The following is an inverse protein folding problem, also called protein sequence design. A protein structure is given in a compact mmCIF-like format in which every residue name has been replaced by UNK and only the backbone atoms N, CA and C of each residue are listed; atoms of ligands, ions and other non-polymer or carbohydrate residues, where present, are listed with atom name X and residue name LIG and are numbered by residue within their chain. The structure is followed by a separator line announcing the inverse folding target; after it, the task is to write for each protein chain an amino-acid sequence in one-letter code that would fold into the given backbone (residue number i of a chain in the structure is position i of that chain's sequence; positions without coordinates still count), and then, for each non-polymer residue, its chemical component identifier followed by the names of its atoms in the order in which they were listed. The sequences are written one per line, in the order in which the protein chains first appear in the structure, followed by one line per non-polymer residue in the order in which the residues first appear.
data_IF_452758053492
#
_entry.id   IF_452758053492
#
_cell.length_a   1.000
_cell.length_b   1.000
_cell.length_c   1.000
_cell.angle_alpha   90.00
_cell.angle_beta   90.00
_cell.angle_gamma   90.00
#
_symmetry.space_group_name_H-M   'P 1'
#
loop_
_entity.id
_entity.type
_entity.pdbx_description
1 polymer ?
#
# COMPACT_ATOMS: atom_id res chain seq x y z
N UNK A 1 -0.55 16.37 8.49
CA UNK A 1 0.34 15.69 7.51
C UNK A 1 1.65 15.34 8.13
N UNK A 2 2.18 14.47 8.11
CA UNK A 2 3.80 13.89 8.68
C UNK A 2 4.85 14.84 8.20
N UNK A 3 5.30 15.05 8.91
CA UNK A 3 6.62 15.85 8.91
C UNK A 3 7.80 15.34 9.28
N UNK A 4 8.73 14.91 7.92
CA UNK A 4 10.10 13.95 8.07
C UNK A 4 11.46 15.18 8.53
N UNK A 5 12.30 14.43 8.88
CA UNK A 5 13.61 15.62 8.87
C UNK A 5 14.08 15.87 7.67
N UNK A 6 14.34 17.39 7.77
CA UNK A 6 14.57 18.31 6.42
C UNK A 6 15.78 16.96 5.79
N UNK A 7 16.32 16.68 6.52
CA UNK A 7 17.75 15.76 5.73
C UNK A 7 17.34 14.48 5.03
N UNK A 8 15.47 13.84 5.08
CA UNK A 8 15.20 12.92 4.18
C UNK A 8 15.08 13.71 2.85
N UNK A 9 15.81 12.35 2.20
CA UNK A 9 15.51 12.46 0.60
C UNK A 9 14.43 11.72 -0.08
N UNK A 10 14.18 10.50 0.45
CA UNK A 10 13.58 9.48 0.06
C UNK A 10 13.29 8.49 1.30
N UNK A 11 12.20 7.78 1.03
CA UNK A 11 11.59 6.65 2.09
C UNK A 11 11.75 5.26 1.12
N UNK A 12 11.48 4.48 1.84
CA UNK A 12 10.96 2.86 1.38
C UNK A 12 9.91 2.36 1.60
N UNK A 13 8.56 1.96 1.00
CA UNK A 13 7.70 1.32 1.23
C UNK A 13 7.24 -0.21 0.53
N UNK A 14 7.89 -0.95 1.55
CA UNK A 14 8.37 -2.66 0.79
C UNK A 14 6.54 -3.37 1.42
N UNK A 15 5.99 -3.73 0.42
CA UNK A 15 4.98 -4.82 1.00
C UNK A 15 5.56 -6.41 0.19
N UNK A 16 5.87 -7.30 1.35
CA UNK A 16 6.30 -8.33 1.02
C UNK A 16 4.54 -9.41 1.44
N UNK A 17 4.73 -10.20 0.24
CA UNK A 17 3.36 -10.58 0.27
C UNK A 17 3.33 -12.39 0.19
N UNK A 18 2.30 -13.19 0.74
CA UNK A 18 2.30 -14.74 0.33
C UNK A 18 0.67 -15.07 0.01
N UNK A 19 0.63 -15.48 -1.09
CA UNK A 19 -0.86 -16.01 -1.31
C UNK A 19 -0.71 -17.63 -1.29
N UNK A 20 -2.47 -18.28 -1.36
CA UNK A 20 -2.96 -19.19 -1.26
C UNK A 20 -4.08 -19.29 -1.60
N UNK A 21 -4.36 -20.15 -2.31
CA UNK A 21 -6.09 -21.31 -1.86
C UNK A 21 -6.44 -21.15 -0.73
N UNK A 22 -5.29 -21.86 0.43
CA UNK A 22 -5.07 -22.21 1.25
C UNK A 22 -3.85 -21.67 2.18
N UNK A 23 -3.81 -20.53 2.80
CA UNK A 23 -2.58 -20.06 2.98
C UNK A 23 -2.03 -21.03 4.90
N UNK A 24 -1.25 -21.24 4.72
CA UNK A 24 -0.62 -21.76 5.51
C UNK A 24 -0.34 -21.38 7.05
N UNK A 25 -0.38 -21.96 8.51
CA UNK A 25 -0.24 -21.25 9.18
C UNK A 25 0.75 -20.57 9.44
N UNK A 26 0.51 -19.22 9.80
CA UNK A 26 1.47 -18.44 10.21
C UNK A 26 2.52 -17.91 8.68
N UNK A 27 2.05 -17.55 7.64
CA UNK A 27 2.81 -17.78 6.55
C UNK A 27 3.81 -17.06 6.26
N UNK A 28 3.74 -15.37 7.07
CA UNK A 28 4.96 -14.65 6.66
C UNK A 28 5.83 -14.83 7.67
N UNK A 29 5.99 -15.44 8.52
CA UNK A 29 6.81 -16.21 9.54
C UNK A 29 8.14 -16.29 9.20
N UNK A 30 8.63 -16.30 8.07
CA UNK A 30 9.79 -16.18 7.35
C UNK A 30 10.32 -14.82 6.91
N UNK A 31 9.24 -14.32 6.86
CA UNK A 31 9.90 -12.51 6.02
C UNK A 31 9.71 -11.57 7.71
N UNK A 32 8.79 -11.88 8.11
CA UNK A 32 8.30 -11.33 9.94
C UNK A 32 9.72 -12.00 10.69
N UNK A 33 10.60 -12.75 10.25
CA UNK A 33 12.07 -13.10 11.23
C UNK A 33 13.12 -12.03 10.41
N UNK A 34 12.78 -11.85 9.83
CA UNK A 34 13.58 -10.26 9.19
C UNK A 34 13.58 -9.27 9.63
N UNK A 35 12.39 -8.79 9.18
CA UNK A 35 11.92 -7.85 9.79
C UNK A 35 12.15 -7.58 11.41
N UNK A 36 12.07 -8.55 12.24
CA UNK A 36 12.20 -8.59 14.11
C UNK A 36 13.24 -8.55 14.22
N UNK A 37 14.15 -9.32 13.74
CA UNK A 37 15.44 -9.30 14.23
C UNK A 37 16.22 -7.98 14.25
N UNK A 38 17.33 -7.75 15.41
CA UNK A 38 17.80 -6.76 15.65
C UNK A 38 18.88 -6.28 14.53
N UNK A 39 18.66 -5.81 14.06
CA UNK A 39 19.37 -5.80 12.69
C UNK A 39 19.19 -3.78 12.84
N UNK A 40 21.05 -2.76 12.57
CA UNK A 40 20.60 -1.35 12.77
C UNK A 40 19.78 -0.47 11.50
N UNK A 41 19.59 -1.54 10.65
CA UNK A 41 19.36 -1.49 9.42
C UNK A 41 17.56 -2.08 9.18
N UNK A 42 17.05 -2.60 10.46
CA UNK A 42 15.86 -2.86 10.37
C UNK A 42 14.78 -1.67 9.69
N UNK A 43 13.43 -2.32 9.32
CA UNK A 43 12.70 -1.17 9.04
C UNK A 43 12.34 -0.56 10.44
N UNK A 44 11.96 0.81 10.42
CA UNK A 44 11.87 1.92 11.30
C UNK A 44 10.63 1.60 11.89
N UNK A 45 9.13 0.74 11.05
CA UNK A 45 7.97 0.10 11.45
C UNK A 45 7.30 -0.68 10.01
N UNK A 46 6.65 -1.93 11.06
CA UNK A 46 6.25 -2.17 10.24
C UNK A 46 4.69 -2.91 10.44
N UNK A 47 3.59 -3.67 9.60
CA UNK A 47 2.58 -3.92 10.31
C UNK A 47 1.92 -4.84 9.04
N UNK A 48 1.19 -5.92 9.45
CA UNK A 48 0.85 -7.20 8.36
C UNK A 48 -0.54 -7.00 8.35
N UNK A 49 -0.75 -7.58 7.04
CA UNK A 49 -3.11 -7.34 6.61
C UNK A 49 -2.98 -8.63 5.55
N UNK A 50 -4.64 -8.69 5.64
CA UNK A 50 -4.98 -10.06 4.88
C UNK A 50 -5.72 -9.57 4.40
N UNK A 51 -6.32 -10.11 3.03
CA UNK A 51 -7.10 -10.54 2.27
C UNK A 51 -7.56 -11.22 1.66
N UNK A 52 -8.54 -11.52 1.09
CA UNK A 52 -9.07 -12.58 0.01
C UNK A 52 -9.73 -12.35 -1.47
N UNK A 53 -8.43 -12.33 -2.34
CA UNK A 53 -8.60 -11.61 -4.18
C UNK A 53 -9.98 -12.19 -4.88
N UNK A 54 -10.23 -11.79 -5.68
CA UNK A 54 -11.21 -12.16 -6.61
C UNK A 54 -10.94 -13.28 -7.38
N UNK A 55 -9.55 -14.35 -6.95
CA UNK A 55 -9.57 -15.59 -7.50
C UNK A 55 -10.05 -16.55 -6.03
N UNK A 56 -10.13 -16.10 -4.97
CA UNK A 56 -10.59 -16.67 -4.11
C UNK A 56 -9.26 -17.64 -3.14
N UNK A 57 -7.90 -16.72 -3.41
CA UNK A 57 -7.07 -17.13 -2.96
C UNK A 57 -6.73 -16.02 -1.77
N UNK A 58 -6.09 -16.64 -0.78
CA UNK A 58 -5.87 -15.77 0.56
C UNK A 58 -4.71 -15.34 0.56
N UNK A 59 -4.83 -14.14 1.22
CA UNK A 59 -3.16 -13.03 1.07
C UNK A 59 -3.11 -12.52 2.52
N UNK A 60 -1.92 -12.86 2.93
CA UNK A 60 -1.07 -12.21 3.80
C UNK A 60 0.00 -11.08 3.16
N UNK A 61 -0.09 -9.70 3.65
CA UNK A 61 0.97 -9.04 3.48
C UNK A 61 1.91 -8.41 4.86
N UNK A 62 2.90 -8.31 4.84
CA UNK A 62 3.90 -7.30 5.49
C UNK A 62 4.69 -6.22 5.07
N UNK A 63 4.25 -5.04 5.31
CA UNK A 63 4.22 -3.69 4.84
C UNK A 63 5.72 -2.87 5.85
N UNK A 64 6.40 -2.68 5.34
CA UNK A 64 7.90 -2.41 5.80
C UNK A 64 8.17 -0.54 5.55
N UNK A 65 8.55 -0.41 6.07
CA UNK A 65 9.03 1.40 6.04
C UNK A 65 10.65 1.79 6.69
N UNK A 66 11.18 1.96 5.78
CA UNK A 66 12.47 2.63 6.21
C UNK A 66 12.57 4.55 5.71
N UNK A 67 13.53 4.63 6.59
CA UNK A 67 13.74 6.10 6.35
C UNK A 67 14.78 6.98 5.26
N UNK A 68 15.25 5.31 4.58
CA UNK A 68 15.91 5.84 2.92
C UNK A 68 16.28 4.82 2.61
N UNK A 69 16.43 4.72 1.30
CA UNK A 69 16.63 3.60 0.51
C UNK A 69 18.21 3.06 0.91
N UNK A 70 18.71 3.64 1.50
CA UNK A 70 20.38 3.33 1.66
C UNK A 70 20.16 2.18 2.76
N UNK A 71 19.17 2.62 3.90
CA UNK A 71 18.87 1.62 5.47
C UNK A 71 18.24 0.05 4.56
N UNK A 72 17.69 0.45 3.93
CA UNK A 72 16.81 -0.46 2.96
C UNK A 72 17.90 -1.95 2.53
N UNK A 73 19.11 -0.97 1.48
CA UNK A 73 19.98 -1.71 0.76
C UNK A 73 20.83 -2.70 2.04
N UNK A 74 21.30 -1.46 2.68
CA UNK A 74 22.08 -2.69 4.16
C UNK A 74 21.55 -3.67 4.28
N UNK A 75 20.16 -3.11 4.79
CA UNK A 75 19.14 -4.01 5.29
C UNK A 75 19.39 -5.85 4.86
N UNK A 76 18.86 -5.30 3.15
CA UNK A 76 19.07 -6.36 2.48
C UNK A 76 19.98 -7.64 2.65
N UNK A 77 21.17 -6.52 2.76
CA UNK A 77 22.48 -7.86 2.85
C UNK A 77 22.37 -8.31 4.02
N UNK A 78 22.83 -6.96 5.25
CA UNK A 78 22.73 -7.30 6.79
C UNK A 78 21.64 -8.81 7.29
N UNK A 79 20.53 -9.04 7.07
CA UNK A 79 19.77 -9.04 7.34
C UNK A 79 19.50 -10.84 7.05
N UNK A 80 20.62 -11.10 5.23
CA UNK A 80 20.31 -12.09 5.20
C UNK A 80 18.99 -12.30 3.92
N UNK A 81 18.07 -11.41 3.71
CA UNK A 81 16.67 -11.10 3.12
C UNK A 81 17.03 -11.30 1.52
N UNK A 82 18.11 -10.75 1.27
CA UNK A 82 18.50 -11.05 -0.12
C UNK A 82 18.33 -12.45 -0.56
N UNK A 83 19.30 -12.86 0.18
CA UNK A 83 19.93 -14.12 0.12
C UNK A 83 18.64 -15.51 0.28
N UNK A 84 18.03 -14.96 0.96
CA UNK A 84 16.76 -16.01 1.48
C UNK A 84 16.14 -15.61 -0.05
N UNK A 85 15.56 -14.40 -0.01
CA UNK A 85 14.72 -14.56 -1.65
C UNK A 85 15.20 -14.80 -2.91
N UNK A 86 16.48 -14.64 -3.19
CA UNK A 86 16.82 -14.96 -4.14
C UNK A 86 16.88 -16.68 -4.55
N UNK A 87 16.97 -17.53 -2.91
CA UNK A 87 16.98 -18.65 -2.74
C UNK A 87 15.82 -19.34 -3.22
N UNK A 88 14.73 -18.89 -3.38
CA UNK A 88 12.98 -19.25 -3.67
C UNK A 88 13.03 -19.76 -4.69
N UNK A 89 12.20 -20.92 -4.94
CA UNK A 89 12.32 -21.84 -6.25
C UNK A 89 11.11 -21.89 -6.35
N UNK A 90 10.16 -21.21 -7.66
CA UNK A 90 8.49 -21.22 -7.73
C UNK A 90 8.39 -22.93 -7.70
N UNK A 91 9.25 -24.25 -7.88
CA UNK A 91 9.02 -25.39 -8.53
C UNK A 91 8.72 -26.16 -6.91
N UNK A 92 9.36 -25.82 -6.15
CA UNK A 92 9.53 -25.62 -5.02
C UNK A 92 8.93 -25.41 -3.61
N UNK A 93 8.00 -24.31 -4.44
CA UNK A 93 7.42 -23.51 -2.76
C UNK A 93 5.98 -23.72 -3.20
N UNK A 94 5.27 -23.90 -1.84
CA UNK A 94 3.90 -24.23 -1.97
C UNK A 94 2.72 -23.09 -1.89
N UNK A 95 3.41 -21.77 -1.40
CA UNK A 95 2.68 -20.95 -1.62
C UNK A 95 3.38 -19.84 -2.83
N UNK A 96 2.59 -18.82 -3.65
CA UNK A 96 3.34 -17.91 -4.04
C UNK A 96 3.84 -16.82 -3.12
N UNK A 97 4.60 -16.17 -3.71
CA UNK A 97 5.84 -15.31 -2.91
C UNK A 97 5.56 -13.61 -3.76
N UNK A 98 5.10 -12.49 -3.05
CA UNK A 98 5.80 -11.78 -4.15
C UNK A 98 6.41 -10.09 -2.95
N UNK A 99 7.12 -9.60 -3.53
CA UNK A 99 7.39 -8.41 -3.08
C UNK A 99 7.16 -6.86 -4.38
N UNK A 100 6.68 -6.15 -3.66
CA UNK A 100 6.21 -4.43 -4.13
C UNK A 100 7.13 -3.60 -3.55
N UNK A 101 8.30 -3.29 -4.05
CA UNK A 101 8.79 -2.18 -3.34
C UNK A 101 8.60 -0.68 -4.35
N UNK A 102 8.59 0.16 -3.07
CA UNK A 102 8.54 1.53 -3.82
C UNK A 102 9.67 2.15 -3.16
N UNK A 103 10.61 3.39 -3.92
CA UNK A 103 11.44 4.30 -3.24
C UNK A 103 11.28 5.72 -3.96
N UNK A 104 9.74 6.33 -3.26
CA UNK A 104 9.29 7.94 -3.32
C UNK A 104 10.46 8.85 -2.46
N UNK A 105 10.98 9.73 -3.84
CA UNK A 105 11.66 10.94 -2.78
C UNK A 105 10.83 11.84 -2.07
N UNK A 106 11.22 12.18 -1.33
CA UNK A 106 10.11 13.11 -0.46
C UNK A 106 9.15 14.02 -1.10
N UNK A 107 9.42 14.39 -2.36
CA UNK A 107 8.52 15.25 -3.56
C UNK A 107 8.00 14.69 -4.44
N UNK A 108 7.77 13.34 -4.45
CA UNK A 108 6.60 12.68 -4.96
C UNK A 108 5.92 11.58 -4.00
N UNK A 109 5.68 12.29 -2.23
CA UNK A 109 5.55 11.34 -1.46
C UNK A 109 4.30 12.17 -0.94
N UNK A 110 2.81 12.10 -0.87
CA UNK A 110 2.14 12.66 0.49
C UNK A 110 1.73 11.98 1.12
N UNK A 111 1.31 12.73 2.24
CA UNK A 111 0.43 12.23 3.47
C UNK A 111 -0.78 12.95 4.06
N UNK A 112 -2.00 12.51 4.49
CA UNK A 112 -3.24 13.14 5.48
C UNK A 112 -3.59 12.45 6.28
N UNK A 113 -3.92 12.26 7.12
CA UNK A 113 -4.90 12.06 8.51
C UNK A 113 -5.36 13.06 9.13
N UNK A 114 -7.08 12.20 9.54
CA UNK A 114 -7.89 12.82 10.48
C UNK A 114 -7.36 13.21 12.09
N UNK A 115 -6.10 12.48 12.04
CA UNK A 115 -6.09 12.30 13.58
C UNK A 115 -4.44 12.51 13.44
N UNK A 116 -4.04 13.28 13.90
CA UNK A 116 -2.68 13.67 14.23
C UNK A 116 -2.04 12.71 15.43
N UNK A 117 -2.50 12.31 16.32
CA UNK A 117 -1.50 11.36 17.88
C UNK A 117 -1.16 10.15 17.34
N UNK A 118 -1.64 9.43 16.68
CA UNK A 118 -1.86 7.69 16.70
C UNK A 118 -1.08 7.89 14.92
N UNK A 119 -0.20 7.72 14.88
CA UNK A 119 0.89 7.59 13.43
C UNK A 119 0.23 6.18 12.86
N UNK A 120 0.05 6.03 11.53
CA UNK A 120 -0.80 5.04 11.01
C UNK A 120 0.81 4.90 9.79
N UNK A 121 1.06 3.88 9.06
CA UNK A 121 2.15 3.80 8.19
C UNK A 121 3.44 4.11 8.15
N UNK A 122 3.41 5.35 6.44
CA UNK A 122 4.79 6.39 7.07
C UNK A 122 5.07 7.48 8.01
N UNK A 123 3.96 7.38 9.35
CA UNK A 123 3.38 8.29 9.94
C UNK A 123 4.92 8.18 11.04
N UNK A 124 4.90 6.76 11.32
CA UNK A 124 5.76 6.08 12.29
C UNK A 124 7.17 7.01 12.01
N UNK A 125 7.73 6.83 10.83
CA UNK A 125 9.04 7.73 10.85
C UNK A 125 8.66 8.75 11.07
N UNK A 126 7.87 10.07 11.33
CA UNK A 126 7.54 11.48 11.00
C UNK A 126 8.62 11.85 12.57
N UNK A 127 9.38 13.59 12.29
CA UNK A 127 9.90 13.75 13.50
C UNK A 127 8.39 14.96 14.20
N UNK A 128 7.37 15.01 13.45
CA UNK A 128 6.36 15.74 13.71
C UNK A 128 4.93 15.95 12.96
N UNK A 129 4.04 16.55 13.07
CA UNK A 129 2.84 16.50 12.28
C UNK A 129 2.28 17.99 12.14
N UNK A 130 2.30 18.40 11.12
CA UNK A 130 2.07 19.69 10.76
C UNK A 130 0.28 20.15 11.38
N UNK A 131 0.32 21.52 11.79
CA UNK A 131 -1.36 21.75 11.72
C UNK A 131 -2.21 21.82 11.12
N UNK A 132 -3.28 22.17 10.81
CA UNK A 132 -4.73 22.53 9.90
C UNK A 132 -3.22 22.64 8.39
N UNK A 133 -3.42 22.05 7.20
CA UNK A 133 -3.45 22.96 6.16
C UNK A 133 -4.55 23.16 5.34
N UNK A 134 -4.17 23.78 4.20
CA UNK A 134 -4.98 24.62 2.91
C UNK A 134 -5.39 23.46 2.29
N UNK A 135 -4.62 22.94 2.01
CA UNK A 135 -4.48 21.43 0.48
C UNK A 135 -5.39 20.25 1.09
N UNK A 136 -6.49 20.46 1.61
CA UNK A 136 -7.69 19.55 2.03
C UNK A 136 -8.91 20.08 1.29
N UNK A 137 -9.89 18.96 1.34
CA UNK A 137 -11.29 19.17 0.89
C UNK A 137 -12.00 19.91 -0.49
N UNK A 138 -11.04 19.64 -1.29
CA UNK A 138 -10.81 19.83 -2.58
C UNK A 138 -10.47 18.86 -3.67
N UNK A 139 -11.34 18.51 -5.17
CA UNK A 139 -10.82 17.47 -6.11
C UNK A 139 -9.20 18.25 -6.58
N UNK A 140 -8.43 17.60 -6.11
CA UNK A 140 -6.90 18.16 -6.90
C UNK A 140 -6.28 18.19 -5.76
N UNK A 141 -6.34 18.30 -4.27
CA UNK A 141 -5.61 18.67 -2.96
C UNK A 141 -4.95 17.26 -2.67
N UNK A 142 -4.81 16.42 -3.27
CA UNK A 142 -3.69 15.25 -3.13
C UNK A 142 -2.98 15.97 -4.25
N UNK A 143 -2.96 16.31 -5.44
CA UNK A 143 -1.78 16.71 -6.04
C UNK A 143 -0.94 17.41 -5.14
N UNK A 144 -2.10 18.78 -5.17
CA UNK A 144 -1.19 20.29 -4.53
C UNK A 144 0.07 20.01 -3.17
N UNK A 145 -0.52 18.42 -2.22
CA UNK A 145 0.37 17.97 -1.32
C UNK A 145 1.70 17.57 -1.95
N UNK A 146 1.77 17.32 -2.89
CA UNK A 146 2.63 16.68 -4.01
C UNK A 146 3.75 17.81 -4.23
N UNK A 147 4.84 18.09 -3.21
CA UNK A 147 5.48 18.74 -3.90
C UNK A 147 6.40 18.86 -5.03
N UNK A 148 6.64 17.89 -5.81
CA UNK A 148 6.73 17.87 -7.52
C UNK A 148 5.97 18.55 -8.42
N UNK A 149 4.40 18.60 -7.70
CA UNK A 149 3.31 19.07 -8.50
C UNK A 149 3.70 20.02 -8.85
N UNK A 150 4.36 21.06 -7.87
CA UNK A 150 4.82 22.58 -7.78
C UNK A 150 5.53 23.27 -9.52
N UNK A 151 5.74 22.04 -10.13
CA UNK A 151 7.03 22.15 -11.47
C UNK A 151 6.87 21.14 -12.34
N UNK A 152 6.56 19.77 -11.82
CA UNK A 152 6.20 18.85 -12.61
C UNK A 152 4.83 18.32 -12.87
N UNK A 153 4.08 18.05 -14.08
CA UNK A 153 2.91 17.84 -14.52
C UNK A 153 2.18 16.44 -13.61
N UNK A 154 3.98 15.74 -13.30
CA UNK A 154 3.55 14.13 -12.92
C UNK A 154 2.44 13.45 -14.37
N UNK A 155 2.53 13.95 -15.69
CA UNK A 155 1.98 13.00 -15.98
C UNK A 155 2.81 11.60 -16.24
N UNK A 156 1.88 10.55 -16.45
CA UNK A 156 2.14 9.40 -16.64
C UNK A 156 2.20 8.36 -17.78
N UNK A 157 2.46 7.39 -17.86
CA UNK A 157 2.65 6.83 -19.26
C UNK A 157 0.38 6.43 -19.14
N UNK A 158 0.23 6.67 -20.50
CA UNK A 158 -1.10 5.95 -20.71
C UNK A 158 -1.89 5.59 -19.99
N UNK A 159 -3.37 5.06 -20.15
CA UNK A 159 -3.84 3.75 -19.66
C UNK A 159 -3.42 2.13 -20.65
N UNK A 160 -3.01 1.40 -20.29
CA UNK A 160 -2.30 0.04 -21.06
C UNK A 160 -3.48 -0.57 -21.52
N UNK A 161 -3.57 -0.29 -23.13
CA UNK A 161 -4.77 -1.82 -23.67
C UNK A 161 -4.42 -3.66 -22.34
N UNK A 162 -5.68 -3.84 -22.20
CA UNK A 162 -4.87 -5.27 -21.55
C UNK A 162 -4.39 -6.11 -22.81
N UNK A 163 -2.95 -6.53 -22.08
CA UNK A 163 -1.98 -7.32 -23.11
C UNK A 163 -3.22 -8.84 -23.54
N UNK A 164 -3.40 -8.96 -24.76
CA UNK A 164 -3.21 -9.97 -25.67
C UNK A 164 -2.61 -11.46 -25.19
N UNK A 165 -1.51 -11.21 -24.19
CA UNK A 165 -0.91 -12.41 -24.04
C UNK A 165 -2.04 -13.44 -23.37
N UNK A 166 -1.35 -14.53 -24.36
CA UNK A 166 -2.01 -15.79 -23.35
C UNK A 166 -2.10 -15.91 -22.16
N UNK A 167 -2.60 -16.65 -21.51
CA UNK A 167 -2.53 -17.06 -19.85
C UNK A 167 -0.98 -17.56 -19.66
N UNK A 168 0.05 -17.48 -19.27
CA UNK A 168 1.17 -18.41 -19.16
C UNK A 168 0.69 -18.48 -17.33
N UNK A 169 1.16 -19.30 -17.48
CA UNK A 169 0.84 -19.73 -16.00
C UNK A 169 2.30 -19.92 -15.49
N UNK A 170 1.85 -18.20 -14.64
CA UNK A 170 2.98 -18.05 -13.46
C UNK A 170 3.13 -18.43 -12.51
N UNK A 171 2.31 -19.46 -11.94
CA UNK A 171 2.34 -20.43 -10.75
C UNK A 171 3.61 -21.02 -10.93
N UNK A 172 4.46 -21.19 -11.90
CA UNK A 172 5.99 -21.74 -11.68
C UNK A 172 6.84 -20.93 -11.70
N UNK A 173 6.56 -19.94 -12.24
CA UNK A 173 8.06 -18.89 -12.27
C UNK A 173 8.29 -17.82 -11.38
N UNK A 174 9.47 -17.28 -11.64
CA UNK A 174 9.93 -15.83 -11.31
C UNK A 174 9.51 -15.14 -11.88
N UNK A 175 8.87 -13.98 -11.53
CA UNK A 175 8.63 -12.85 -12.83
C UNK A 175 9.02 -11.70 -12.10
N UNK A 176 9.91 -10.60 -13.32
CA UNK A 176 10.17 -9.54 -11.94
C UNK A 176 9.21 -8.86 -13.61
N UNK A 177 8.47 -7.65 -12.48
CA UNK A 177 8.07 -6.43 -13.87
C UNK A 177 8.84 -4.97 -13.93
N UNK A 178 9.13 -4.78 -14.58
CA UNK A 178 9.26 -3.19 -15.13
C UNK A 178 8.53 -2.07 -14.69
N UNK A 179 9.16 -1.25 -13.81
CA UNK A 179 8.21 -0.01 -13.26
C UNK A 179 8.12 0.60 -13.99
N UNK A 180 6.98 1.78 -14.00
CA UNK A 180 6.35 2.40 -14.90
C UNK A 180 6.38 3.61 -14.89
N UNK A 181 6.53 4.85 -15.42
CA UNK A 181 6.29 6.21 -15.23
C UNK A 181 4.89 7.03 -14.58
N UNK A 182 5.78 7.10 -12.78
CA UNK A 182 4.15 7.90 -12.71
C UNK A 182 3.49 7.16 -12.13
N UNK A 183 4.32 5.92 -12.00
CA UNK A 183 3.00 4.80 -11.38
C UNK A 183 2.33 5.45 -10.12
N UNK A 184 0.99 6.15 -9.64
CA UNK A 184 0.07 6.04 -8.64
C UNK A 184 0.53 5.09 -7.73
N UNK A 185 0.18 4.85 -6.65
CA UNK A 185 0.10 3.64 -5.86
C UNK A 185 -0.26 4.47 -4.30
N UNK A 186 -1.35 4.32 -3.90
CA UNK A 186 -2.53 4.70 -2.66
C UNK A 186 -2.19 3.66 -1.49
N UNK A 187 -2.27 4.08 -0.48
CA UNK A 187 -2.71 3.29 0.92
C UNK A 187 -3.69 4.09 1.37
N UNK A 188 -4.90 4.03 1.46
CA UNK A 188 -6.15 4.60 2.12
C UNK A 188 -6.61 3.73 3.39
N UNK A 189 -6.31 4.10 4.43
CA UNK A 189 -6.82 3.50 5.60
C UNK A 189 -7.81 4.32 6.37
N UNK A 190 -8.56 3.36 7.52
CA UNK A 190 -9.93 3.75 8.24
C UNK A 190 -9.17 2.44 9.54
N UNK A 191 -9.44 3.16 10.81
CA UNK A 191 -8.91 2.81 12.08
C UNK A 191 -10.17 3.27 12.95
N UNK A 192 -11.20 2.59 13.13
CA UNK A 192 -12.19 2.65 14.14
C UNK A 192 -12.07 2.28 15.39
N UNK A 193 -11.36 1.29 15.70
CA UNK A 193 -10.82 0.78 17.00
C UNK A 193 -11.46 1.39 18.42
N UNK A 194 -11.23 2.55 18.40
CA UNK A 194 -10.82 3.54 19.11
C UNK A 194 -12.60 4.93 19.16
N UNK A 195 -13.08 4.27 18.59
CA UNK A 195 -14.69 4.85 18.20
C UNK A 195 -15.97 4.40 19.38
N UNK A 196 -15.99 5.37 19.40
CA UNK A 196 -17.55 4.90 21.14
C UNK A 196 -18.73 4.59 20.27
N UNK A 197 -19.46 3.68 21.14
CA UNK A 197 -20.28 2.17 20.36
C UNK A 197 -21.78 2.95 19.46
N UNK A 198 -21.42 4.14 19.46
CA UNK A 198 -22.61 4.54 18.54
C UNK A 198 -22.40 5.58 17.13
N UNK A 199 -20.80 5.81 17.05
CA UNK A 199 -20.07 6.11 15.96
C UNK A 199 -19.83 5.24 15.11
N UNK A 200 -19.07 3.92 16.17
CA UNK A 200 -18.52 2.94 15.40
C UNK A 200 -19.93 2.55 14.75
N UNK A 201 -21.25 2.12 15.15
CA UNK A 201 -22.22 1.48 15.01
C UNK A 201 -22.86 2.28 13.55
N UNK A 202 -22.58 3.75 13.23
CA UNK A 202 -22.52 4.78 12.89
C UNK A 202 -21.53 4.88 11.17
N UNK A 203 -20.39 4.15 11.41
CA UNK A 203 -19.76 4.17 10.23
C UNK A 203 -19.88 2.73 9.89
N UNK A 204 -19.74 1.47 10.47
CA UNK A 204 -19.77 0.03 10.39
C UNK A 204 -21.21 0.42 9.13
N UNK A 205 -22.23 0.94 9.42
CA UNK A 205 -23.62 0.42 8.51
C UNK A 205 -23.83 1.80 7.85
N UNK A 206 -23.41 2.77 7.99
CA UNK A 206 -23.16 3.69 6.60
C UNK A 206 -21.94 4.35 5.31
N UNK A 207 -20.61 3.85 6.24
CA UNK A 207 -19.54 4.38 5.59
C UNK A 207 -18.69 3.27 5.39
N UNK A 208 -18.52 2.00 5.95
CA UNK A 208 -17.56 1.02 5.74
C UNK A 208 -17.43 0.78 4.62
N UNK A 209 -16.44 0.64 3.70
CA UNK A 209 -16.20 0.46 1.99
C UNK A 209 -16.34 -1.21 2.20
N UNK A 210 -17.44 -1.51 1.41
CA UNK A 210 -17.31 -2.80 0.54
C UNK A 210 -16.74 -2.76 -0.68
N UNK A 211 -15.12 -3.16 -0.64
CA UNK A 211 -14.53 -4.20 -1.51
C UNK A 211 -14.57 -3.23 -3.20
N UNK A 212 -13.37 -2.25 -3.32
CA UNK A 212 -13.57 -1.85 -5.03
C UNK A 212 -12.74 -2.99 -5.63
N UNK A 213 -12.97 -3.40 -7.05
CA UNK A 213 -12.54 -4.66 -7.92
C UNK A 213 -11.31 -4.53 -8.18
N UNK A 214 -10.04 -3.62 -8.60
CA UNK A 214 -9.06 -3.10 -8.24
C UNK A 214 -8.37 -2.31 -7.34
N UNK A 215 -8.70 -2.70 -6.18
CA UNK A 215 -7.84 -2.08 -5.35
C UNK A 215 -7.95 -3.41 -4.26
N UNK A 216 -6.77 -3.07 -3.82
CA UNK A 216 -6.41 -4.64 -2.42
C UNK A 216 -7.38 -3.75 -0.98
N UNK A 217 -7.96 -4.19 -0.79
CA UNK A 217 -8.91 -4.33 0.72
C UNK A 217 -8.58 -4.73 1.72
N UNK A 218 -7.77 -4.65 2.65
CA UNK A 218 -7.02 -5.32 3.33
C UNK A 218 -7.49 -5.01 4.51
N UNK A 219 -7.67 -5.84 5.74
CA UNK A 219 -8.49 -6.15 7.11
C UNK A 219 -6.61 -6.36 8.03
N UNK A 220 -5.85 -5.32 8.63
CA UNK A 220 -5.10 -5.58 9.63
C UNK A 220 -4.95 -6.55 10.38
N UNK A 221 -3.78 -7.09 10.12
CA UNK A 221 -3.44 -8.11 11.36
C UNK A 221 -2.44 -7.28 12.92
N UNK A 222 -3.21 -8.20 14.27
CA UNK A 222 -2.43 -7.62 14.96
C UNK A 222 -0.74 -8.42 14.86
N UNK A 223 0.23 -8.48 15.19
CA UNK A 223 1.19 -9.48 14.95
C UNK A 223 1.40 -10.26 15.66
N UNK A 224 0.73 -9.90 17.55
CA UNK A 224 0.83 -10.63 18.38
C UNK A 224 0.28 -11.56 18.86
N UNK A 225 -0.78 -11.46 18.28
CA UNK A 225 -2.45 -12.62 18.10
C UNK A 225 -2.38 -13.53 16.57
N UNK A 226 -1.93 -12.60 15.56
CA UNK A 226 -2.41 -12.82 14.30
C UNK A 226 -3.52 -12.92 13.85
N UNK A 227 -4.56 -12.06 14.85
CA UNK A 227 -6.15 -11.99 14.67
C UNK A 227 -6.17 -11.00 13.68
N UNK A 228 -7.16 -10.56 12.85
CA UNK A 228 -7.24 -9.59 11.61
C UNK A 228 -8.73 -8.73 12.22
N UNK A 229 -9.37 -8.85 14.03
CA UNK A 229 -10.13 -8.36 14.53
C UNK A 229 -9.65 -7.29 14.98
N UNK A 230 -8.77 -6.16 14.61
CA UNK A 230 -8.48 -5.09 14.56
C UNK A 230 -8.65 -4.09 14.61
N UNK A 231 -10.48 -3.81 13.85
CA UNK A 231 -10.90 -2.72 13.89
C UNK A 231 -10.47 -1.58 12.51
N UNK A 232 -9.20 -2.25 12.17
CA UNK A 232 -8.49 -1.18 10.74
C UNK A 232 -8.29 -2.37 9.52
N UNK A 233 -8.58 -1.47 8.55
CA UNK A 233 -8.53 -2.03 7.15
C UNK A 233 -7.84 -1.10 6.24
N UNK A 234 -7.31 -0.94 5.45
CA UNK A 234 -7.00 -0.08 4.10
C UNK A 234 -7.21 -0.52 2.81
N UNK A 235 -7.36 0.33 1.65
CA UNK A 235 -7.04 0.08 0.59
C UNK A 235 -5.41 0.44 0.07
N UNK A 236 -5.19 -1.10 -0.59
CA UNK A 236 -3.72 -0.58 -1.25
C UNK A 236 -3.82 -0.91 -2.91
N UNK A 237 -4.25 0.64 -3.72
CA UNK A 237 -4.51 0.49 -5.16
C UNK A 237 -3.44 0.78 -5.87
N UNK A 238 -3.44 0.38 -6.63
CA UNK A 238 -2.50 1.32 -8.38
C UNK A 238 -2.99 1.62 -9.65
N UNK A 239 -2.65 2.70 -9.74
CA UNK A 239 -3.49 3.17 -10.71
C UNK A 239 -1.35 3.80 -12.00
N UNK A 240 -2.33 4.01 -13.00
CA UNK A 240 -1.54 4.11 -14.31
C UNK A 240 -0.60 5.30 -13.77
N UNK A 241 -1.43 6.32 -13.88
CA UNK A 241 -1.40 7.94 -13.29
C UNK A 241 -2.21 8.56 -12.21
N UNK A 242 -1.49 9.34 -11.29
CA UNK A 242 -1.66 10.49 -10.38
C UNK A 242 -3.49 10.55 -10.78
N UNK A 243 -3.64 11.56 -12.21
CA UNK A 243 -4.48 11.80 -12.84
C UNK A 243 -5.73 10.76 -13.24
N UNK A 244 -5.35 9.78 -13.02
CA UNK A 244 -6.24 8.31 -13.25
C UNK A 244 -6.85 7.98 -11.89
N UNK A 245 -6.36 8.22 -10.21
CA UNK A 245 -6.60 8.51 -8.95
C UNK A 245 -7.49 9.31 -9.22
N UNK A 246 -7.09 10.45 -9.44
CA UNK A 246 -8.29 12.22 -9.31
C UNK A 246 -8.83 11.65 -9.83
N UNK A 247 -9.43 11.01 -10.97
CA UNK A 247 -10.73 11.21 -12.00
C UNK A 247 -11.79 10.02 -11.31
N UNK A 248 -10.86 8.91 -11.01
CA UNK A 248 -11.78 7.69 -10.08
C UNK A 248 -12.40 8.68 -8.77
N UNK A 249 -11.69 9.13 -8.05
CA UNK A 249 -12.31 9.54 -6.54
C UNK A 249 -13.33 10.62 -6.96
N UNK A 250 -12.90 11.79 -8.30
CA UNK A 250 -14.08 12.53 -8.28
C UNK A 250 -15.54 11.82 -9.17
N UNK A 251 -15.57 10.86 -9.91
CA UNK A 251 -16.46 10.47 -10.63
C UNK A 251 -16.95 9.34 -10.45
N UNK A 252 -16.46 8.56 -10.07
CA UNK A 252 -16.62 7.20 -8.60
C UNK A 252 -17.51 6.60 -8.14
N UNK A 253 -19.30 6.67 -8.40
CA UNK A 253 -19.78 6.64 -7.59
C UNK A 253 -19.75 6.19 -6.28
N UNK A 254 -19.03 5.00 -5.81
CA UNK A 254 -18.97 4.19 -4.59
C UNK A 254 -17.97 5.21 -3.80
N UNK A 255 -16.74 6.00 -4.24
CA UNK A 255 -16.35 7.00 -3.92
C UNK A 255 -16.95 8.29 -3.43
N UNK A 256 -17.57 8.67 -4.40
CA UNK A 256 -18.34 9.94 -4.10
C UNK A 256 -19.53 9.57 -3.06
N UNK A 257 -20.20 8.40 -2.75
CA UNK A 257 -21.23 8.03 -1.97
C UNK A 257 -20.25 8.14 -0.60
N UNK A 258 -19.14 7.61 -0.28
CA UNK A 258 -18.15 7.18 1.11
C UNK A 258 -17.90 8.63 1.35
N UNK A 259 -17.75 9.96 0.13
CA UNK A 259 -17.29 11.03 0.24
C UNK A 259 -17.73 11.92 1.14
N UNK A 260 -19.40 12.18 0.76
CA UNK A 260 -20.24 12.88 0.54
C UNK A 260 -21.26 12.24 1.94
N UNK A 261 -21.04 10.86 2.08
CA UNK A 261 -21.53 10.68 3.52
C UNK A 261 -20.43 10.82 4.84
N UNK A 262 -19.38 10.96 4.28
CA UNK A 262 -18.40 11.51 5.41
C UNK A 262 -19.18 13.01 5.97
N UNK A 263 -18.79 13.42 5.08
CA UNK A 263 -19.20 15.12 5.39
C UNK A 263 -20.80 15.54 6.16
N UNK A 264 -21.62 14.15 5.84
CA UNK A 264 -22.47 14.13 6.62
C UNK A 264 -22.21 13.66 7.80
N UNK A 265 -21.13 12.61 8.28
CA UNK A 265 -21.20 11.66 9.78
C UNK A 265 -20.24 13.12 10.05
N UNK A 266 -19.50 14.12 9.75
CA UNK A 266 -18.99 14.99 10.65
C UNK A 266 -19.29 15.82 11.12
N UNK A 267 -20.90 16.09 10.34
CA UNK A 267 -21.98 16.99 11.07
C UNK A 267 -22.94 16.86 12.22
N UNK A 268 -23.23 14.77 11.97
CA UNK A 268 -24.28 14.81 12.30
C UNK A 268 -23.42 14.39 13.78
N UNK A 269 -22.30 14.11 14.01
CA UNK A 269 -21.30 14.22 15.51
C UNK A 269 -20.68 15.79 15.93
N UNK A 270 -21.22 16.91 15.02
CA UNK A 270 -20.50 18.18 15.46
C UNK A 270 -18.96 17.73 14.87
N UNK A 271 -17.87 17.90 14.58
CA UNK A 271 -16.80 17.38 14.39
C UNK A 271 -16.07 16.43 15.74
N UNK A 272 -17.16 16.05 16.32
CA UNK A 272 -16.67 15.23 17.51
C UNK A 272 -16.78 13.97 17.20
N UNK A 273 -15.71 13.32 16.37
CA UNK A 273 -15.56 12.03 16.44
C UNK A 273 -13.76 11.45 16.29
N UNK A 274 -14.03 10.07 16.67
CA UNK A 274 -12.76 9.64 16.99
C UNK A 274 -12.29 8.58 15.87
N UNK A 275 -12.95 8.42 14.74
CA UNK A 275 -12.66 7.29 13.57
C UNK A 275 -11.20 8.16 13.31
N UNK A 276 -10.23 7.24 12.88
CA UNK A 276 -9.12 7.91 12.22
C UNK A 276 -9.28 7.26 10.42
N UNK A 277 -8.87 8.36 9.79
CA UNK A 277 -8.84 8.34 8.36
C UNK A 277 -7.77 8.46 7.97
N UNK A 278 -7.24 7.91 6.94
CA UNK A 278 -5.76 8.49 6.66
C UNK A 278 -5.55 7.94 5.07
N UNK A 279 -4.34 8.55 4.33
CA UNK A 279 -3.87 7.93 3.45
C UNK A 279 -2.36 8.62 3.09
N UNK A 280 -1.36 8.06 2.13
CA UNK A 280 -0.36 7.90 1.94
C UNK A 280 -0.24 7.64 0.34
N UNK A 281 0.01 8.45 -0.38
CA UNK A 281 0.13 8.48 -1.91
C UNK A 281 1.50 8.86 -2.39
N UNK A 282 2.43 7.85 -3.09
CA UNK A 282 3.57 8.22 -3.90
C UNK A 282 3.02 7.83 -5.53
N UNK A 283 3.87 9.24 -5.96
CA UNK A 283 4.04 9.05 -7.80
C UNK A 283 5.48 8.96 -8.25
N UNK A 284 5.82 7.90 -8.56
CA UNK A 284 6.87 7.31 -8.77
C UNK A 284 7.24 6.91 -10.28
N UNK A 285 8.88 6.83 -10.44
CA UNK A 285 9.72 6.56 -11.86
C UNK A 285 9.60 4.76 -12.25
N UNK A 286 9.97 4.94 -12.85
CA UNK A 286 10.33 3.29 -13.40
C UNK A 286 11.45 2.55 -12.68
N UNK A 287 12.54 3.51 -12.10
CA UNK A 287 13.36 2.83 -11.35
C UNK A 287 13.61 2.83 -9.78
N UNK A 288 12.49 3.47 -9.46
CA UNK A 288 11.54 3.73 -8.28
C UNK A 288 10.56 2.87 -7.87
N UNK A 289 10.98 1.54 -8.19
CA UNK A 289 10.08 0.55 -8.15
C UNK A 289 10.21 -0.70 -8.48
N UNK A 290 10.42 -1.90 -7.76
CA UNK A 290 10.94 -2.86 -8.02
C UNK A 290 9.79 -4.20 -7.64
N UNK A 291 9.25 -4.85 -8.45
CA UNK A 291 8.34 -5.84 -8.68
C UNK A 291 8.65 -7.10 -8.83
N UNK A 292 8.34 -7.80 -7.70
CA UNK A 292 8.86 -9.46 -8.19
C UNK A 292 7.47 -10.71 -7.60
N UNK A 293 7.04 -11.41 -8.61
CA UNK A 293 6.43 -12.63 -7.66
C UNK A 293 6.96 -14.09 -8.70
N UNK A 294 6.71 -15.10 -7.46
CA UNK A 294 7.23 -16.20 -7.25
C UNK A 294 6.16 -17.32 -6.98
N UNK A 295 5.97 -17.74 -8.36
CA UNK A 295 5.00 -18.87 -8.50
C UNK A 295 3.55 -17.99 -7.73
N UNK A 296 3.23 -17.01 -8.08
CA UNK A 296 1.56 -16.50 -7.80
C UNK A 296 1.03 -16.79 -9.21
N UNK A 297 0.09 -16.71 -8.90
CA UNK A 297 -1.24 -16.88 -9.85
C UNK A 297 -1.51 -15.37 -10.92
N UNK A 298 -1.37 -15.38 -12.22
CA UNK A 298 -1.36 -14.46 -12.85
C UNK A 298 -2.21 -13.52 -12.82
N UNK A 299 -3.40 -13.17 -11.85
CA UNK A 299 -3.80 -12.00 -11.57
C UNK A 299 -3.53 -11.64 -9.99
N UNK A 300 -2.09 -11.72 -9.75
CA UNK A 300 -1.92 -11.12 -8.43
C UNK A 300 -1.03 -9.54 -8.78
N UNK A 301 -1.25 -9.12 -8.27
CA UNK A 301 -1.00 -7.42 -8.44
C UNK A 301 -0.81 -6.64 -9.59
N UNK A 302 0.39 -6.50 -9.79
CA UNK A 302 0.72 -6.46 -11.34
C UNK A 302 1.36 -7.06 -12.09
N UNK A 303 0.81 -8.39 -11.74
CA UNK A 303 0.54 -9.48 -13.13
C UNK A 303 -0.24 -9.79 -14.05
N UNK A 304 -1.63 -9.39 -13.43
CA UNK A 304 -2.63 -8.62 -14.41
C UNK A 304 -2.71 -7.76 -14.87
N UNK A 305 -1.73 -6.93 -15.10
CA UNK A 305 -1.63 -5.87 -16.19
C UNK A 305 -1.19 -6.91 -17.68
N UNK A 306 -0.90 -7.90 -17.68
CA UNK A 306 -0.47 -8.21 -18.96
C UNK A 306 1.01 -8.87 -19.04
N UNK A 307 1.20 -9.84 -19.14
CA UNK A 307 2.92 -10.77 -19.77
C UNK A 307 3.41 -10.25 -21.26
N UNK A 308 3.29 -8.93 -21.71
CA UNK A 308 3.40 -8.41 -22.64
C UNK A 308 5.14 -7.35 -22.22
N UNK A 309 5.99 -7.35 -23.11
CA UNK A 309 7.39 -6.88 -23.13
C UNK A 309 8.06 -6.24 -21.76
N UNK A 310 7.29 -6.27 -20.48
CA UNK A 310 7.35 -5.70 -19.77
C UNK A 310 8.10 -6.77 -18.57
N UNK A 311 7.63 -7.79 -18.68
CA UNK A 311 7.48 -9.38 -18.05
C UNK A 311 8.92 -9.99 -18.65
N UNK A 312 9.88 -9.75 -16.96
CA UNK A 312 11.07 -10.69 -17.24
C UNK A 312 11.05 -12.31 -16.64
N UNK A 313 10.89 -13.52 -16.97
CA UNK A 313 11.35 -14.28 -16.51
C UNK A 313 12.93 -13.92 -16.22
N UNK A 314 12.80 -14.34 -14.43
CA UNK A 314 13.71 -14.30 -13.85
C UNK A 314 14.38 -15.12 -13.30
#
# INVERSE_FOLDING_TARGET
MARFPESTKDIVVAVFGVQALTLPQSPLAPVRAFVEREDPHAPRFWDMASAIDSQGYGMQTLISYWSSKEEYTKWLTSSGFEQWWTSLKPELEKVGWFKEIFFPPIDRFETVFSDNEVPEGCAHMRQSVSGPILEHVYWGSARDRLPAAQTDPLDGEGQHAPSNGGEVDSTKQRIKIKGKKNLCVIRSGQDWSATRPEERKLYLETMHPVGCIENRMMAVIDPSTTNTDTDKTFGLGFFDTLGSLEKWSKEHKTYLAIFGRFLQYTKELDNDYTLRLHHEIMVLLPEQQDFEYIGCHPQTGLLSLGSGSWATIA
#
